data_IF_197232167291
#
_entry.id   IF_197232167291
#
_cell.length_a   1.000
_cell.length_b   1.000
_cell.length_c   1.000
_cell.angle_alpha   90.00
_cell.angle_beta   90.00
_cell.angle_gamma   90.00
#
_symmetry.space_group_name_H-M   'P 1'
#
loop_
_entity.id
_entity.type
_entity.pdbx_description
1 polymer ?
#
# COMPACT_ATOMS: atom_id res chain seq x y z
N UNK A 1 -0.61 3.93 7.27
CA UNK A 1 -0.38 5.30 6.59
C UNK A 1 0.99 5.21 5.95
N UNK A 2 0.57 6.18 4.62
CA UNK A 2 2.63 6.86 4.32
C UNK A 2 2.58 8.14 5.04
N UNK A 3 3.49 8.33 4.90
CA UNK A 3 4.28 9.66 5.39
C UNK A 3 5.14 9.99 3.95
N UNK A 4 4.50 11.27 3.24
CA UNK A 4 4.62 11.88 2.34
C UNK A 4 5.20 13.27 2.44
N UNK A 5 5.90 13.51 1.85
CA UNK A 5 7.09 14.61 1.75
C UNK A 5 7.45 15.75 0.30
N UNK A 6 7.13 16.87 0.09
CA UNK A 6 6.86 17.60 -0.65
C UNK A 6 8.68 18.59 -0.18
N UNK A 7 9.65 18.11 -0.81
CA UNK A 7 10.72 18.52 -0.78
C UNK A 7 11.00 20.28 -0.68
N UNK A 8 10.03 20.94 -1.50
CA UNK A 8 10.36 22.16 -2.04
C UNK A 8 9.53 22.93 -1.23
N UNK A 9 8.96 22.45 -0.54
CA UNK A 9 7.49 23.21 1.14
C UNK A 9 8.19 22.83 1.98
N UNK A 10 9.42 21.78 2.59
CA UNK A 10 10.19 21.74 3.54
C UNK A 10 11.06 23.06 3.96
N UNK A 11 10.80 23.56 5.21
CA UNK A 11 11.33 24.39 5.94
C UNK A 11 12.01 24.11 6.90
N UNK A 12 12.71 24.41 7.61
CA UNK A 12 14.19 24.00 8.71
C UNK A 12 12.43 23.84 9.95
N UNK A 13 12.67 22.62 9.94
CA UNK A 13 11.56 22.07 11.59
C UNK A 13 12.59 21.09 12.54
N UNK A 14 12.46 20.93 13.85
CA UNK A 14 12.85 20.29 14.32
C UNK A 14 12.72 18.75 14.18
N UNK A 15 14.14 18.16 13.67
CA UNK A 15 14.91 16.68 13.25
C UNK A 15 14.25 15.84 14.15
N UNK A 16 14.33 16.12 15.48
CA UNK A 16 14.42 15.38 16.93
C UNK A 16 13.28 15.20 17.01
N UNK A 17 12.57 16.49 17.25
CA UNK A 17 10.44 16.20 17.19
C UNK A 17 10.45 15.44 16.40
N UNK A 18 10.50 15.49 15.05
CA UNK A 18 9.89 14.64 14.14
C UNK A 18 10.45 13.23 14.22
N UNK A 19 11.64 12.78 14.44
CA UNK A 19 12.63 11.03 14.47
C UNK A 19 11.51 10.49 15.83
N UNK A 20 11.44 11.49 16.73
CA UNK A 20 10.98 10.83 17.51
C UNK A 20 9.32 10.34 18.01
N UNK A 21 8.52 11.42 17.06
CA UNK A 21 7.29 11.18 16.56
C UNK A 21 7.12 9.93 15.84
N UNK A 22 7.61 9.57 14.96
CA UNK A 22 8.00 8.39 14.28
C UNK A 22 8.83 7.38 14.44
N UNK A 23 8.99 7.38 15.82
CA UNK A 23 10.14 6.35 16.35
C UNK A 23 11.08 5.63 15.72
N UNK A 24 11.61 6.68 15.19
CA UNK A 24 12.90 6.69 14.43
C UNK A 24 14.14 7.11 14.55
N UNK A 25 15.30 6.49 14.44
CA UNK A 25 16.72 7.67 15.23
C UNK A 25 16.80 8.31 13.96
N UNK A 26 17.85 9.45 13.95
CA UNK A 26 18.53 10.54 12.82
C UNK A 26 18.79 9.60 11.95
N UNK A 27 19.70 8.79 12.29
CA UNK A 27 20.24 8.08 11.17
C UNK A 27 19.50 7.51 9.68
N UNK A 28 18.45 6.73 10.42
CA UNK A 28 16.96 6.64 9.63
C UNK A 28 16.46 7.36 9.06
N UNK A 29 16.30 8.75 9.38
CA UNK A 29 15.78 9.81 8.93
C UNK A 29 17.01 10.39 7.65
N UNK A 30 17.93 9.80 7.56
CA UNK A 30 19.00 10.39 6.87
C UNK A 30 19.18 9.72 5.97
N UNK A 31 18.87 8.66 6.22
CA UNK A 31 18.68 7.44 5.28
C UNK A 31 18.06 7.25 4.25
N UNK A 32 16.87 7.21 4.92
CA UNK A 32 15.48 7.50 4.51
C UNK A 32 15.75 8.73 3.33
N UNK A 33 15.85 9.91 3.32
CA UNK A 33 15.88 11.11 3.04
C UNK A 33 16.85 11.02 2.00
N UNK A 34 18.01 9.99 1.84
CA UNK A 34 18.98 10.39 0.88
C UNK A 34 18.06 9.47 -0.51
N UNK A 35 17.16 7.86 0.13
CA UNK A 35 16.48 7.05 -0.75
C UNK A 35 15.72 7.64 -1.66
N UNK A 36 14.90 8.44 -0.85
CA UNK A 36 13.67 9.17 -1.46
C UNK A 36 14.33 9.97 -2.46
N UNK A 37 15.31 10.54 -2.57
CA UNK A 37 15.97 11.85 -3.51
C UNK A 37 16.66 10.88 -3.99
N UNK A 38 17.87 9.64 -4.42
CA UNK A 38 17.91 8.80 -5.31
C UNK A 38 17.21 8.29 -6.08
N UNK A 39 17.79 8.57 -7.62
CA UNK A 39 16.84 8.57 -8.30
C UNK A 39 16.94 7.17 -9.24
N UNK A 40 18.06 6.21 -8.72
CA UNK A 40 17.93 4.97 -8.93
C UNK A 40 16.84 4.13 -8.15
N UNK A 41 16.45 4.52 -6.40
CA UNK A 41 15.70 4.14 -5.81
C UNK A 41 14.17 4.38 -6.37
N UNK A 42 14.29 5.80 -6.72
CA UNK A 42 12.78 6.35 -7.06
C UNK A 42 12.95 7.42 -8.25
N UNK A 43 12.83 6.44 -9.40
CA UNK A 43 13.12 7.22 -10.86
C UNK A 43 11.85 7.57 -10.86
N UNK A 44 11.39 8.64 -10.56
CA UNK A 44 10.26 9.34 -10.43
C UNK A 44 10.26 10.83 -9.63
N UNK A 45 11.71 11.06 -8.57
CA UNK A 45 11.85 11.78 -7.98
C UNK A 45 11.38 13.28 -8.48
N UNK A 46 10.69 14.25 -7.81
CA UNK A 46 10.92 15.84 -7.83
C UNK A 46 10.27 16.29 -6.40
N UNK A 47 11.14 17.17 -6.30
CA UNK A 47 11.27 17.97 -5.40
C UNK A 47 10.11 18.71 -5.18
N UNK A 48 9.29 19.10 -6.22
CA UNK A 48 7.68 19.58 -6.01
C UNK A 48 6.35 18.78 -6.01
N UNK A 49 6.65 17.37 -6.08
CA UNK A 49 5.88 16.48 -6.00
C UNK A 49 6.00 15.45 -4.69
N UNK A 50 4.67 15.41 -3.70
CA UNK A 50 4.82 13.96 -3.03
C UNK A 50 5.56 12.91 -3.17
N UNK A 51 6.76 12.80 -2.67
CA UNK A 51 7.24 11.86 -2.45
C UNK A 51 7.15 10.50 -0.86
N UNK A 52 6.96 9.54 -1.38
CA UNK A 52 7.21 8.55 -0.27
C UNK A 52 8.30 8.65 0.72
N UNK A 53 8.38 9.31 2.32
CA UNK A 53 9.39 9.23 2.79
C UNK A 53 9.08 8.29 3.80
N UNK A 54 8.03 7.75 4.19
CA UNK A 54 8.41 6.22 4.94
C UNK A 54 6.73 5.45 4.36
N UNK A 55 6.74 4.46 4.72
CA UNK A 55 5.54 3.46 4.35
C UNK A 55 4.84 2.91 5.39
N UNK A 56 3.75 2.47 5.66
CA UNK A 56 3.21 1.48 6.67
C UNK A 56 3.22 1.94 8.34
N UNK A 57 3.36 3.22 8.79
CA UNK A 57 2.80 3.86 9.85
C UNK A 57 1.76 2.73 10.52
N UNK A 58 1.27 2.56 11.98
CA UNK A 58 0.56 2.65 12.39
C UNK A 58 -0.66 3.21 12.82
N UNK A 59 -1.61 3.39 13.43
CA UNK A 59 -2.59 4.11 13.85
C UNK A 59 -2.38 5.27 15.31
N UNK A 60 -1.65 4.64 16.07
CA UNK A 60 -0.99 5.31 17.08
C UNK A 60 0.21 6.40 16.45
N UNK A 61 1.28 6.12 15.63
CA UNK A 61 2.20 6.57 15.02
C UNK A 61 2.00 7.69 14.35
N UNK A 62 0.64 7.71 13.50
CA UNK A 62 -0.35 8.25 12.56
C UNK A 62 -0.56 9.31 13.70
N UNK A 63 -1.85 9.03 15.08
CA UNK A 63 -1.79 10.10 15.29
C UNK A 63 -1.34 11.19 16.11
N UNK A 64 0.13 10.35 16.81
CA UNK A 64 0.76 11.52 17.01
C UNK A 64 1.26 12.31 16.31
N UNK A 65 1.57 11.66 14.73
CA UNK A 65 1.97 12.57 13.87
C UNK A 65 0.90 13.77 13.25
N UNK A 66 -0.13 13.59 13.08
CA UNK A 66 -1.02 14.43 12.61
C UNK A 66 -1.09 14.87 13.37
N UNK A 67 -1.48 15.52 14.81
CA UNK A 67 -1.35 16.10 15.83
C UNK A 67 0.44 17.32 15.73
N UNK A 68 0.99 16.66 15.21
CA UNK A 68 2.10 17.54 15.29
C UNK A 68 2.32 18.28 13.35
N UNK A 69 1.23 17.95 13.00
CA UNK A 69 1.71 18.40 11.51
C UNK A 69 1.97 19.40 10.97
N UNK A 70 1.27 20.67 11.84
CA UNK A 70 1.74 22.25 11.44
C UNK A 70 2.79 22.43 11.89
N UNK A 71 3.97 21.54 12.52
CA UNK A 71 4.92 21.35 12.88
C UNK A 71 5.97 21.30 11.88
N UNK A 72 5.47 20.73 11.05
CA UNK A 72 6.75 19.95 9.76
C UNK A 72 6.04 20.45 8.49
N UNK A 73 6.18 21.44 7.59
CA UNK A 73 5.83 21.86 6.61
C UNK A 73 6.71 21.22 5.43
N UNK A 74 5.92 20.95 4.15
CA UNK A 74 5.84 20.11 3.49
C UNK A 74 5.73 18.55 3.83
N UNK A 75 5.89 17.92 4.93
CA UNK A 75 5.02 16.78 5.45
C UNK A 75 3.30 16.51 5.42
N UNK A 76 2.98 15.62 4.66
CA UNK A 76 1.99 15.21 4.68
C UNK A 76 1.70 13.81 4.90
N UNK A 77 0.43 13.29 5.20
CA UNK A 77 0.07 12.19 5.47
C UNK A 77 -0.88 11.04 4.35
N UNK A 78 -0.40 10.17 4.07
CA UNK A 78 -1.32 9.34 2.95
C UNK A 78 -2.23 8.40 3.28
N UNK A 79 -3.04 8.16 3.42
CA UNK A 79 -4.10 7.12 3.81
C UNK A 79 -3.74 6.11 2.52
N UNK A 80 -3.57 5.08 3.23
CA UNK A 80 -3.28 3.60 2.37
C UNK A 80 -4.14 2.38 2.92
N UNK A 81 -4.71 1.81 1.99
CA UNK A 81 -5.75 0.25 2.67
C UNK A 81 -4.28 -0.71 2.59
N UNK A 82 -4.21 -1.49 3.72
CA UNK A 82 -3.54 -2.49 4.20
C UNK A 82 -4.54 -3.96 3.95
N UNK A 83 -4.12 -5.18 3.58
CA UNK A 83 -4.59 -6.10 3.78
C UNK A 83 -4.45 -6.76 4.98
N UNK A 84 -5.55 -6.92 5.45
CA UNK A 84 -5.48 -8.03 6.83
C UNK A 84 -5.97 -9.15 6.76
N UNK A 85 -5.04 -10.35 7.19
CA UNK A 85 -5.72 -11.56 7.28
C UNK A 85 -5.81 -12.11 9.17
N UNK A 86 -7.25 -11.75 9.18
CA UNK A 86 -8.14 -11.59 10.53
C UNK A 86 -7.74 -13.51 11.43
N UNK A 87 -7.69 -14.22 10.25
CA UNK A 87 -7.51 -15.92 10.50
C UNK A 87 -6.43 -16.31 10.25
N UNK A 88 -5.17 -16.75 11.61
CA UNK A 88 -4.46 -17.76 11.03
C UNK A 88 -4.42 -19.29 9.91
N UNK A 89 -5.62 -19.68 9.98
CA UNK A 89 -5.90 -20.83 9.41
C UNK A 89 -5.94 -20.80 8.64
N UNK A 90 -5.42 -19.99 7.44
CA UNK A 90 -6.44 -19.82 6.24
C UNK A 90 -5.15 -19.70 5.47
N UNK A 91 -4.09 -19.20 5.57
CA UNK A 91 -2.84 -18.95 4.74
C UNK A 91 -2.57 -19.55 3.45
N UNK A 92 -2.49 -20.72 3.37
CA UNK A 92 -2.26 -21.41 2.51
C UNK A 92 -3.44 -21.00 1.60
N UNK A 93 -4.61 -20.93 1.83
CA UNK A 93 -5.99 -21.42 1.08
C UNK A 93 -5.89 -19.39 0.62
N UNK A 94 -5.99 -18.54 1.33
CA UNK A 94 -6.10 -17.39 1.14
C UNK A 94 -4.93 -16.96 0.24
N UNK A 95 -3.55 -16.99 0.25
CA UNK A 95 -2.52 -16.80 0.14
C UNK A 95 -2.50 -15.43 0.47
N UNK A 96 -1.63 -14.74 0.37
CA UNK A 96 -0.99 -13.20 0.67
C UNK A 96 -0.61 -12.23 -1.09
N UNK A 97 -0.75 -11.10 -0.63
CA UNK A 97 -0.40 -10.56 -1.92
C UNK A 97 0.97 -9.68 -1.41
N UNK A 98 1.76 -9.03 -2.49
CA UNK A 98 2.87 -8.09 -2.42
C UNK A 98 3.31 -7.24 -3.37
N UNK A 99 3.92 -6.58 -3.32
CA UNK A 99 4.46 -5.65 -4.58
C UNK A 99 4.62 -6.38 -5.92
N UNK A 100 4.18 -5.76 -6.83
CA UNK A 100 4.60 -5.91 -8.34
C UNK A 100 5.74 -5.90 -8.30
N UNK A 101 6.52 -7.11 -9.20
CA UNK A 101 7.69 -6.89 -9.26
C UNK A 101 7.90 -6.57 -10.68
N UNK A 102 8.99 -6.49 -11.26
CA UNK A 102 9.05 -6.33 -12.66
C UNK A 102 8.67 -6.72 -13.68
N UNK A 103 9.15 -8.20 -13.77
CA UNK A 103 8.15 -9.08 -14.86
C UNK A 103 7.00 -9.46 -14.80
N UNK A 104 6.09 -9.03 -13.47
CA UNK A 104 4.60 -8.89 -13.57
C UNK A 104 4.16 -7.43 -13.93
N UNK A 105 4.51 -6.19 -14.06
CA UNK A 105 4.48 -4.58 -14.40
C UNK A 105 4.83 -5.02 -16.02
N UNK A 106 5.89 -5.65 -16.32
CA UNK A 106 6.14 -6.04 -17.74
C UNK A 106 5.12 -6.65 -18.68
N UNK A 107 4.42 -7.63 -17.65
CA UNK A 107 3.42 -8.56 -18.51
C UNK A 107 2.05 -8.20 -18.81
N UNK A 108 1.77 -7.23 -17.35
CA UNK A 108 0.23 -6.31 -17.32
C UNK A 108 0.77 -4.82 -17.36
N UNK A 109 0.45 -3.93 -18.67
CA UNK A 109 0.80 -2.26 -17.94
C UNK A 109 -0.27 -1.99 -17.14
N UNK A 110 -1.36 -2.53 -16.22
CA UNK A 110 -2.16 -2.61 -15.52
C UNK A 110 -1.42 -2.20 -13.82
N UNK A 111 -0.19 -2.51 -14.11
CA UNK A 111 0.26 -2.82 -12.06
C UNK A 111 1.56 -1.16 -13.07
N UNK A 112 1.80 -0.66 -12.21
CA UNK A 112 2.90 0.34 -11.95
C UNK A 112 3.16 0.11 -10.49
N UNK A 113 4.46 0.43 -10.58
CA UNK A 113 5.45 0.09 -9.23
C UNK A 113 4.75 0.77 -8.22
N UNK A 114 4.95 -0.10 -6.81
CA UNK A 114 4.20 0.61 -5.88
C UNK A 114 2.78 -0.68 -5.54
N UNK A 115 2.16 -0.94 -6.60
CA UNK A 115 1.15 -1.49 -6.42
C UNK A 115 1.08 -3.27 -6.16
N UNK A 116 0.29 -3.18 -5.27
CA UNK A 116 0.32 -4.80 -4.63
C UNK A 116 -0.64 -5.96 -5.38
N UNK A 117 -0.11 -6.86 -5.75
CA UNK A 117 -0.74 -8.10 -6.64
C UNK A 117 -0.83 -9.16 -5.55
N UNK A 118 -2.03 -10.15 -5.82
CA UNK A 118 -1.52 -11.50 -5.33
C UNK A 118 -0.86 -12.04 -5.82
N UNK A 119 -0.52 -13.64 -4.54
CA UNK A 119 1.13 -13.88 -5.02
C UNK A 119 0.79 -15.78 -4.89
N UNK A 120 -0.32 -15.90 -3.88
CA UNK A 120 -0.91 -17.17 -4.14
C UNK A 120 -2.37 -17.41 -3.47
N UNK A 121 -3.12 -18.41 -3.44
CA UNK A 121 -4.46 -18.98 -2.97
C UNK A 121 -5.49 -18.44 -3.72
N UNK A 122 -6.16 -17.81 -2.96
CA UNK A 122 -7.28 -17.32 -3.64
C UNK A 122 -6.80 -15.26 -3.82
N UNK A 123 -5.65 -14.49 -3.72
CA UNK A 123 -5.60 -13.28 -4.05
C UNK A 123 -5.02 -13.61 -4.83
N UNK A 124 -4.31 -14.43 -5.62
CA UNK A 124 -4.11 -14.51 -6.60
C UNK A 124 -4.90 -14.95 -7.71
N UNK A 125 -6.27 -16.31 -8.10
CA UNK A 125 -6.93 -16.67 -8.75
C UNK A 125 -7.87 -15.69 -8.97
N UNK A 126 -8.29 -14.79 -7.99
CA UNK A 126 -9.07 -13.53 -7.98
C UNK A 126 -8.66 -12.69 -8.22
N UNK A 127 -7.45 -12.59 -8.17
CA UNK A 127 -6.79 -11.17 -8.58
C UNK A 127 -7.48 -10.13 -9.16
N UNK A 128 -8.35 -10.20 -10.69
CA UNK A 128 -9.36 -9.24 -11.51
C UNK A 128 -10.63 -9.11 -10.74
N UNK A 129 -11.13 -10.11 -10.21
CA UNK A 129 -12.33 -9.47 -9.26
C UNK A 129 -12.00 -8.90 -8.07
N UNK A 130 -11.04 -9.12 -7.18
CA UNK A 130 -10.57 -8.64 -6.42
C UNK A 130 -9.51 -7.26 -6.13
N UNK A 131 -9.09 -7.03 -6.86
CA UNK A 131 -8.61 -5.38 -7.37
C UNK A 131 -9.00 -4.30 -8.52
N UNK A 132 -10.50 -4.83 -8.20
CA UNK A 132 -11.39 -3.68 -9.33
C UNK A 132 -10.89 -2.86 -10.16
N UNK A 133 -11.41 -1.57 -10.50
CA UNK A 133 -10.72 -1.07 -11.55
C UNK A 133 -9.90 0.64 -11.16
N UNK A 134 -8.65 0.93 -11.23
CA UNK A 134 -8.15 2.10 -11.42
C UNK A 134 -8.50 3.73 -11.77
N UNK A 135 -9.25 4.29 -10.69
CA UNK A 135 -9.29 5.73 -11.27
C UNK A 135 -8.41 6.67 -12.36
N UNK A 136 -8.85 7.51 -13.20
CA UNK A 136 -7.78 8.29 -13.52
C UNK A 136 -7.84 9.32 -13.07
N UNK A 137 -7.28 10.55 -12.48
CA UNK A 137 -7.41 11.85 -12.61
C UNK A 137 -6.68 12.57 -13.21
N UNK A 138 -6.42 13.53 -14.19
CA UNK A 138 -5.35 14.48 -14.86
C UNK A 138 -5.46 15.57 -14.30
N UNK A 139 -4.16 15.94 -14.14
CA UNK A 139 -4.00 17.50 -13.40
C UNK A 139 -2.65 18.01 -14.46
N UNK A 140 -3.21 19.59 -14.46
CA UNK A 140 -2.45 20.16 -14.88
C UNK A 140 -1.19 20.45 -13.89
N UNK A 141 -0.06 21.09 -14.59
CA UNK A 141 0.75 21.48 -14.14
C UNK A 141 1.71 22.35 -14.62
N UNK A 142 2.31 23.48 -13.92
CA UNK A 142 2.91 24.30 -14.87
C UNK A 142 4.33 24.13 -15.01
N UNK A 143 5.49 24.65 -15.47
CA UNK A 143 6.78 24.09 -15.82
C UNK A 143 8.23 23.68 -15.04
N UNK A 144 7.47 24.02 -13.72
CA UNK A 144 8.12 23.95 -12.58
C UNK A 144 7.44 22.26 -12.21
N UNK A 145 6.33 21.86 -12.43
CA UNK A 145 6.10 20.60 -12.36
C UNK A 145 4.98 20.93 -10.93
N UNK A 146 4.05 22.09 -10.80
CA UNK A 146 3.28 22.07 -9.62
C UNK A 146 1.86 21.79 -9.87
N UNK A 147 1.08 21.47 -9.25
CA UNK A 147 -0.47 21.10 -9.79
C UNK A 147 -1.35 22.43 -9.34
N UNK A 148 -2.30 23.06 -10.58
CA UNK A 148 -2.62 24.10 -10.79
C UNK A 148 -4.18 23.67 -11.26
N UNK A 149 -4.13 22.90 -10.88
CA UNK A 149 -5.48 21.74 -10.63
C UNK A 149 -5.94 20.97 -11.65
N UNK A 150 -7.35 20.23 -11.60
CA UNK A 150 -7.82 19.27 -12.86
C UNK A 150 -7.85 19.60 -14.36
N UNK A 151 -7.42 19.33 -15.27
CA UNK A 151 -7.21 19.19 -16.54
C UNK A 151 -9.13 19.81 -17.26
N UNK A 152 -9.35 20.14 -17.84
CA UNK A 152 -10.23 20.59 -17.84
C UNK A 152 -11.48 20.19 -17.04
N UNK A 153 -11.74 20.77 -15.81
CA UNK A 153 -12.23 20.54 -15.09
C UNK A 153 -12.67 19.36 -14.69
N UNK A 154 -11.73 18.53 -14.99
CA UNK A 154 -12.18 17.27 -14.57
C UNK A 154 -13.09 16.04 -15.40
N UNK A 155 -12.94 16.54 -16.74
CA UNK A 155 -13.79 16.50 -17.83
C UNK A 155 -13.41 14.40 -18.20
N UNK A 156 -12.24 14.58 -18.23
CA UNK A 156 -11.28 13.08 -18.23
C UNK A 156 -11.14 12.23 -17.06
N UNK A 157 -11.57 13.09 -16.28
CA UNK A 157 -11.05 12.12 -14.69
C UNK A 157 -12.47 11.02 -14.53
N UNK A 158 -11.58 9.48 -14.29
CA UNK A 158 -12.45 8.92 -14.26
C UNK A 158 -12.51 8.23 -12.80
N UNK A 159 -13.93 7.67 -11.88
CA UNK A 159 -13.57 7.46 -10.88
C UNK A 159 -13.08 5.76 -10.66
N UNK A 160 -12.53 5.12 -9.72
CA UNK A 160 -12.01 3.86 -9.50
C UNK A 160 -13.44 3.31 -9.20
N UNK A 161 -13.38 1.67 -9.66
CA UNK A 161 -14.01 0.61 -8.89
C UNK A 161 -13.70 -0.21 -8.42
N UNK A 162 -14.37 0.03 -6.84
CA UNK A 162 -13.84 -0.87 -6.12
C UNK A 162 -14.01 -2.30 -6.71
N UNK A 163 -12.85 -3.32 -6.19
CA UNK A 163 -12.99 -4.79 -6.52
C UNK A 163 -14.66 -5.61 -5.78
N UNK A 164 -14.78 -6.29 -6.00
CA UNK A 164 -16.01 -7.54 -5.86
C UNK A 164 -15.56 -8.29 -4.51
N UNK A 165 -16.38 -8.11 -3.35
CA UNK A 165 -16.56 -9.15 -2.50
C UNK A 165 -16.45 -10.56 -2.82
N UNK A 166 -15.91 -11.56 -1.93
CA UNK A 166 -15.65 -12.48 -2.91
C UNK A 166 -16.51 -13.89 -1.44
N UNK A 167 -17.64 -14.32 -1.35
CA UNK A 167 -18.25 -15.39 -0.49
C UNK A 167 -17.58 -16.72 -0.67
N UNK A 168 -16.96 -17.33 0.28
CA UNK A 168 -16.33 -18.70 0.37
C UNK A 168 -17.09 -19.56 0.50
N UNK A 169 -17.28 -21.23 0.08
CA UNK A 169 -17.99 -22.33 0.86
C UNK A 169 -16.78 -22.48 2.07
N UNK A 170 -15.89 -22.08 1.94
CA UNK A 170 -15.01 -22.56 3.61
C UNK A 170 -15.78 -22.32 4.56
N UNK A 171 -15.89 -23.14 5.49
CA UNK A 171 -16.46 -23.31 7.48
C UNK A 171 -15.22 -23.14 7.95
N UNK A 172 -14.60 -21.97 8.57
CA UNK A 172 -13.36 -21.50 8.72
C UNK A 172 -13.44 -22.37 10.02
N UNK A 173 -14.63 -22.55 11.34
CA UNK A 173 -14.15 -23.36 12.44
C UNK A 173 -13.59 -24.82 11.98
N UNK A 174 -14.29 -25.48 10.88
CA UNK A 174 -14.10 -26.40 10.00
C UNK A 174 -12.57 -26.81 9.74
N UNK A 175 -12.11 -25.63 9.08
CA UNK A 175 -10.81 -25.26 8.65
C UNK A 175 -10.04 -25.34 9.69
N UNK A 176 -10.47 -24.39 10.93
CA UNK A 176 -9.16 -24.64 11.68
C UNK A 176 -8.86 -25.36 12.62
N UNK A 177 -10.51 -26.50 12.88
CA UNK A 177 -9.94 -27.82 13.11
C UNK A 177 -9.51 -28.99 12.30
N UNK A 178 -9.94 -28.77 11.16
CA UNK A 178 -8.34 -29.69 10.11
C UNK A 178 -7.11 -29.53 10.31
N UNK A 179 -6.77 -27.91 10.67
CA UNK A 179 -5.16 -27.78 10.54
C UNK A 179 -5.00 -28.51 11.82
N UNK A 180 -5.47 -28.23 13.11
CA UNK A 180 -5.40 -28.68 14.17
C UNK A 180 -4.74 -29.89 14.52
N UNK A 181 -5.93 -30.79 13.87
CA UNK A 181 -5.58 -32.26 13.66
C UNK A 181 -4.53 -32.81 13.06
N UNK A 182 -3.97 -32.28 11.87
CA UNK A 182 -2.90 -32.23 11.07
C UNK A 182 -1.51 -31.77 11.80
N UNK A 183 -1.37 -31.13 13.27
CA UNK A 183 -0.53 -30.32 13.90
C UNK A 183 0.46 -31.61 13.92
N UNK A 184 2.01 -31.32 13.28
CA UNK A 184 2.83 -32.42 13.01
C UNK A 184 2.81 -33.44 12.30
N UNK A 185 1.82 -33.26 10.92
CA UNK A 185 2.04 -33.99 10.56
C UNK A 185 2.23 -33.25 8.60
N UNK A 186 2.45 -34.29 7.98
CA UNK A 186 2.78 -33.97 6.39
C UNK A 186 1.68 -34.77 5.53
N UNK A 187 0.79 -33.76 4.94
CA UNK A 187 -0.22 -34.39 4.38
C UNK A 187 -1.23 -33.06 3.71
N UNK A 188 -2.66 -33.51 3.24
CA UNK A 188 -3.53 -32.41 3.17
C UNK A 188 -5.12 -33.11 3.67
N UNK A 189 -5.63 -32.22 3.97
CA UNK A 189 -6.95 -32.72 4.16
C UNK A 189 -8.15 -31.85 3.22
N UNK A 190 -9.40 -32.51 2.52
CA UNK A 190 -9.62 -32.09 1.49
C UNK A 190 -11.24 -32.40 2.10
N UNK A 191 -12.30 -31.53 2.06
CA UNK A 191 -13.77 -31.12 2.71
C UNK A 191 -14.50 -31.13 1.82
N UNK A 192 -15.25 -31.51 1.01
CA UNK A 192 -16.62 -31.31 0.62
C UNK A 192 -17.58 -31.76 0.24
N UNK A 193 -19.04 -30.79 0.80
CA UNK A 193 -20.23 -31.28 0.71
C UNK A 193 -20.61 -31.95 -0.90
N UNK A 194 -20.83 -33.04 -0.86
CA UNK A 194 -21.11 -33.78 -2.35
C UNK A 194 -22.41 -33.25 -2.94
N UNK A 195 -23.09 -32.98 -2.73
CA UNK A 195 -24.84 -32.41 -2.86
C UNK A 195 -24.55 -31.17 -3.98
N UNK A 196 -23.21 -30.37 -3.82
CA UNK A 196 -23.31 -29.59 -4.45
C UNK A 196 -21.81 -29.23 -5.29
#
# INVERSE_FOLDING_TARGET
>A
YDVMMVVREMEAFDTIDFCRTLNIDKQRFYQLNAEMRDPRKNPGYSSYTPQIFMSQLNVEEYGLLQEKLYKFPGIYIQHRTERQYKYPNMGLILGYIAEANKNEIAANPYYIRGDYVGKSGIELSHEEDLRGEKGVEILLRDAHGRIQGKYKNGEYDRAPVSGRDLTLSIDLDLQAYGELLMHNKVGSIIMIEPKT
#
